data_IF_801599487893
#
_entry.id   IF_801599487893
#
_cell.length_a   1.000
_cell.length_b   1.000
_cell.length_c   1.000
_cell.angle_alpha   90.00
_cell.angle_beta   90.00
_cell.angle_gamma   90.00
#
_symmetry.space_group_name_H-M   'P 1'
#
loop_
_entity.id
_entity.type
_entity.pdbx_description
1 polymer ?
#
# COMPACT_ATOMS: atom_id res chain seq x y z
N UNK A 1 20.68 -5.69 10.52
CA UNK A 1 19.44 -4.35 11.08
C UNK A 1 20.09 -3.16 10.56
N UNK A 2 21.46 -2.94 11.07
CA UNK A 2 22.03 -1.36 10.77
C UNK A 2 22.02 -1.46 9.39
N UNK A 3 22.63 -2.04 8.90
CA UNK A 3 22.93 -1.93 7.67
C UNK A 3 21.15 -1.41 6.65
N UNK A 4 20.47 -2.71 7.57
CA UNK A 4 19.10 -2.31 6.63
C UNK A 4 18.25 -0.81 6.84
N UNK A 5 19.06 -0.23 7.72
CA UNK A 5 18.65 0.90 7.91
C UNK A 5 19.37 1.72 7.18
N UNK A 6 20.12 1.88 7.42
CA UNK A 6 21.07 2.88 6.75
C UNK A 6 20.97 2.90 5.31
N UNK A 7 20.46 1.38 4.89
CA UNK A 7 19.62 1.43 3.32
C UNK A 7 18.57 1.92 2.48
N UNK A 8 17.78 2.21 4.36
CA UNK A 8 16.13 3.09 3.78
C UNK A 8 16.83 4.42 3.51
N UNK A 9 17.41 5.20 3.88
CA UNK A 9 18.06 6.53 3.16
C UNK A 9 17.30 7.51 3.87
N UNK A 10 16.66 7.20 5.16
CA UNK A 10 16.23 8.45 5.86
C UNK A 10 16.01 8.40 7.56
N UNK A 11 16.75 9.53 7.29
CA UNK A 11 17.51 9.91 8.82
C UNK A 11 16.50 9.57 10.33
N UNK A 12 15.38 10.15 10.22
CA UNK A 12 14.34 9.45 10.89
C UNK A 12 14.42 7.98 11.38
N UNK A 13 14.53 7.68 10.19
CA UNK A 13 14.23 5.90 10.50
C UNK A 13 15.27 4.98 11.31
N UNK A 14 16.96 5.98 11.01
CA UNK A 14 18.28 4.98 11.54
C UNK A 14 17.65 5.55 12.67
N UNK A 15 16.87 7.02 13.47
CA UNK A 15 17.36 7.54 15.02
C UNK A 15 16.41 6.53 15.87
N UNK A 16 15.03 5.79 14.89
CA UNK A 16 14.23 5.02 15.71
C UNK A 16 14.69 3.67 16.06
N UNK A 17 15.48 3.18 14.87
CA UNK A 17 15.91 1.57 15.12
C UNK A 17 16.95 1.30 16.09
N UNK A 18 17.83 2.78 16.52
CA UNK A 18 18.79 2.28 17.64
C UNK A 18 18.26 2.74 18.78
N UNK A 19 16.63 3.02 19.01
CA UNK A 19 16.20 3.37 20.26
C UNK A 19 15.60 1.86 20.64
N UNK A 20 15.46 1.52 19.42
CA UNK A 20 14.89 -0.18 19.26
C UNK A 20 15.42 -1.02 19.45
N UNK A 21 16.46 -1.08 19.18
CA UNK A 21 17.41 -2.10 19.35
C UNK A 21 18.33 -2.48 20.52
N UNK A 22 18.37 -1.39 21.59
CA UNK A 22 18.40 -1.23 22.89
C UNK A 22 17.54 -1.90 23.69
N UNK A 23 16.30 -1.11 23.12
CA UNK A 23 15.41 -1.81 24.08
C UNK A 23 15.25 -3.49 24.23
N UNK A 24 15.29 -4.24 22.64
CA UNK A 24 15.29 -5.42 22.80
C UNK A 24 16.19 -6.00 23.29
N UNK A 25 17.58 -5.37 23.86
CA UNK A 25 18.50 -5.73 24.49
C UNK A 25 18.11 -6.17 25.78
N UNK A 26 17.21 -4.73 26.52
CA UNK A 26 17.30 -4.61 27.83
C UNK A 26 16.46 -5.76 28.62
N UNK A 27 14.80 -5.74 27.20
CA UNK A 27 13.74 -6.41 27.70
C UNK A 27 13.89 -7.79 27.09
N UNK A 28 13.64 -8.94 27.88
CA UNK A 28 13.83 -10.12 27.07
C UNK A 28 11.85 -10.37 26.17
N UNK A 29 11.78 -9.49 25.33
CA UNK A 29 10.16 -8.96 24.77
C UNK A 29 10.46 -9.38 23.17
N UNK A 30 9.42 -10.09 22.98
CA UNK A 30 9.86 -10.96 21.63
C UNK A 30 9.51 -9.83 20.63
N UNK A 31 10.40 -9.82 19.08
CA UNK A 31 9.98 -9.49 18.39
C UNK A 31 9.34 -8.99 17.98
N UNK A 32 7.97 -9.65 17.86
CA UNK A 32 6.60 -9.51 17.23
C UNK A 32 5.57 -8.63 18.31
N UNK A 33 5.84 -8.31 19.80
CA UNK A 33 5.21 -7.40 20.44
C UNK A 33 5.75 -5.87 20.07
N UNK A 34 7.24 -5.95 19.91
CA UNK A 34 7.45 -4.67 19.11
C UNK A 34 7.14 -4.31 18.20
N UNK A 35 6.48 -5.18 17.38
CA UNK A 35 6.29 -4.67 15.55
C UNK A 35 4.73 -4.09 16.02
N UNK A 36 3.88 -5.28 16.94
CA UNK A 36 2.80 -4.41 17.49
C UNK A 36 2.43 -3.21 17.89
N UNK A 37 3.28 -2.89 18.91
CA UNK A 37 3.20 -1.41 19.41
C UNK A 37 3.32 -0.07 18.33
N UNK A 38 4.61 -0.59 17.20
CA UNK A 38 4.72 0.34 15.99
C UNK A 38 3.75 0.26 15.30
N UNK A 39 2.42 -0.42 15.38
CA UNK A 39 1.51 -0.35 13.83
C UNK A 39 1.60 -0.04 12.85
N UNK A 40 2.66 -0.56 12.57
CA UNK A 40 3.28 0.14 10.82
C UNK A 40 3.17 -1.05 10.02
N UNK A 41 3.12 -2.38 10.42
CA UNK A 41 2.50 -3.45 9.55
C UNK A 41 1.33 -4.08 9.97
N UNK A 42 1.12 -4.79 8.71
CA UNK A 42 -0.56 -5.07 8.66
C UNK A 42 -0.58 -6.68 9.54
N UNK A 43 -1.39 -6.95 9.66
CA UNK A 43 -1.96 -7.97 10.84
C UNK A 43 -1.07 -9.45 10.13
N UNK A 44 -1.14 -9.33 8.83
CA UNK A 44 -1.11 -10.70 8.28
C UNK A 44 0.50 -10.78 8.20
N UNK A 45 1.35 -9.84 8.48
CA UNK A 45 2.89 -9.76 8.53
C UNK A 45 3.08 -10.35 10.13
N UNK A 46 2.48 -9.58 10.61
CA UNK A 46 2.31 -10.11 12.51
C UNK A 46 2.39 -10.94 12.80
N UNK A 47 2.07 -12.18 12.38
CA UNK A 47 1.80 -13.40 12.35
C UNK A 47 2.55 -14.42 11.51
N UNK A 48 3.11 -14.16 10.54
CA UNK A 48 4.28 -14.41 10.08
C UNK A 48 5.83 -14.51 11.22
N UNK A 49 5.30 -13.16 11.58
CA UNK A 49 6.96 -12.68 12.09
C UNK A 49 6.74 -13.63 13.49
N UNK A 50 5.51 -13.75 14.14
CA UNK A 50 5.17 -14.12 15.46
C UNK A 50 5.50 -15.98 15.19
N UNK A 51 5.00 -16.83 14.19
CA UNK A 51 5.45 -17.73 13.29
C UNK A 51 7.14 -18.23 13.17
N UNK A 52 7.95 -17.03 12.88
CA UNK A 52 9.21 -17.36 12.65
C UNK A 52 10.23 -17.16 14.10
N UNK A 53 9.54 -16.16 15.22
CA UNK A 53 10.09 -16.62 15.92
C UNK A 53 9.85 -17.69 17.03
N UNK A 54 9.10 -18.17 16.94
CA UNK A 54 8.47 -19.50 17.93
C UNK A 54 9.30 -20.51 17.04
N UNK A 55 9.38 -20.30 15.96
CA UNK A 55 10.43 -21.70 14.97
C UNK A 55 12.08 -21.09 14.69
N UNK A 56 12.36 -20.17 15.16
CA UNK A 56 14.10 -19.57 15.11
C UNK A 56 14.26 -19.51 13.65
N UNK A 57 13.07 -19.34 12.31
CA UNK A 57 13.20 -19.30 10.89
C UNK A 57 13.10 -17.86 10.29
N UNK A 58 13.17 -17.21 11.15
CA UNK A 58 12.19 -15.38 10.96
C UNK A 58 13.26 -15.46 9.39
N UNK A 59 14.36 -15.50 9.07
CA UNK A 59 15.37 -14.96 7.67
C UNK A 59 14.33 -15.67 6.99
N UNK A 60 13.87 -16.98 6.71
CA UNK A 60 13.07 -17.95 5.73
C UNK A 60 11.84 -17.09 5.86
N UNK A 61 10.82 -16.85 6.81
CA UNK A 61 9.38 -16.36 7.00
C UNK A 61 9.41 -15.05 6.59
N UNK A 62 10.50 -14.45 6.59
CA UNK A 62 10.03 -12.92 6.37
C UNK A 62 10.74 -12.62 4.85
N UNK A 63 11.41 -13.82 4.03
CA UNK A 63 11.99 -13.55 2.76
C UNK A 63 10.46 -14.15 1.73
N UNK A 64 9.85 -15.14 2.50
CA UNK A 64 8.52 -15.36 1.47
C UNK A 64 7.55 -14.51 2.22
N UNK A 65 7.51 -13.83 3.03
CA UNK A 65 6.60 -12.67 3.10
C UNK A 65 6.83 -11.90 1.94
N UNK A 66 8.13 -11.33 2.19
CA UNK A 66 8.41 -10.02 1.30
C UNK A 66 7.49 -10.58 -0.12
N UNK A 67 7.94 -11.93 -0.48
CA UNK A 67 7.90 -12.09 -2.09
C UNK A 67 6.33 -12.68 -2.24
N UNK A 68 5.02 -12.28 -1.21
CA UNK A 68 4.02 -12.62 -1.30
C UNK A 68 3.30 -11.23 -0.88
N UNK A 69 4.16 -10.57 0.31
CA UNK A 69 3.16 -8.85 -0.04
C UNK A 69 3.36 -8.51 -1.32
N UNK A 70 5.02 -8.88 -2.05
CA UNK A 70 4.99 -7.96 -3.28
C UNK A 70 4.26 -7.93 -4.40
N UNK A 71 3.64 -9.50 -4.40
CA UNK A 71 2.66 -10.18 -5.37
C UNK A 71 0.96 -9.77 -5.16
N UNK A 72 0.69 -9.89 -3.82
CA UNK A 72 -0.44 -8.94 -3.60
C UNK A 72 -0.67 -7.42 -3.76
N UNK A 73 0.10 -6.29 -3.61
CA UNK A 73 0.33 -5.40 -3.80
C UNK A 73 0.29 -5.08 -5.36
N UNK A 74 1.04 -6.02 -6.01
CA UNK A 74 0.85 -5.79 -7.30
C UNK A 74 -0.33 -6.20 -8.15
N UNK A 75 -1.16 -7.15 -7.48
CA UNK A 75 -2.65 -7.45 -7.79
C UNK A 75 -3.69 -6.44 -7.54
N UNK A 76 -3.52 -5.27 -6.41
CA UNK A 76 -3.85 -4.33 -6.14
C UNK A 76 -4.35 -3.39 -6.83
N UNK A 77 -3.06 -3.51 -7.29
CA UNK A 77 -2.53 -2.09 -8.33
C UNK A 77 -2.82 -2.10 -9.54
N UNK A 78 -2.49 -3.23 -10.09
CA UNK A 78 -4.05 -4.04 -11.44
C UNK A 78 -5.27 -3.62 -11.56
N UNK A 79 -5.86 -3.98 -10.54
CA UNK A 79 -7.13 -4.01 -10.29
C UNK A 79 -7.49 -2.65 -10.74
N UNK A 80 -6.99 -1.46 -9.90
CA UNK A 80 -6.81 -0.14 -9.93
C UNK A 80 -6.76 0.57 -11.45
N UNK A 81 -5.58 -0.48 -12.04
CA UNK A 81 -5.77 0.20 -13.82
C UNK A 81 -6.24 -0.39 -14.27
N UNK A 82 -7.58 -1.29 -14.23
CA UNK A 82 -8.45 -1.55 -15.23
C UNK A 82 -9.52 -0.86 -14.76
N UNK A 83 -9.59 -0.61 -13.85
CA UNK A 83 -11.13 -0.11 -13.38
C UNK A 83 -11.26 1.22 -13.81
N UNK A 84 -10.30 1.94 -13.02
CA UNK A 84 -10.13 3.29 -13.17
C UNK A 84 -10.30 4.20 -14.62
N UNK A 85 -9.58 3.65 -15.96
CA UNK A 85 -9.64 4.02 -17.23
C UNK A 85 -11.27 3.95 -17.86
N UNK A 86 -11.76 2.74 -17.34
CA UNK A 86 -12.97 2.59 -17.92
C UNK A 86 -14.34 3.53 -16.97
N UNK A 87 -14.42 4.09 -15.82
CA UNK A 87 -15.04 4.96 -15.16
C UNK A 87 -14.61 6.24 -15.78
N UNK A 88 -13.79 6.77 -16.04
CA UNK A 88 -13.18 8.00 -16.37
C UNK A 88 -13.73 8.07 -18.23
N UNK A 89 -14.16 7.16 -18.85
CA UNK A 89 -14.55 6.76 -20.55
C UNK A 89 -15.80 6.86 -20.31
N UNK A 90 -16.55 6.50 -19.03
CA UNK A 90 -18.32 6.81 -19.25
C UNK A 90 -18.56 7.90 -19.12
N UNK A 91 -17.58 8.37 -17.90
CA UNK A 91 -17.82 10.42 -17.34
C UNK A 91 -17.86 11.03 -18.81
N UNK A 92 -16.63 10.82 -19.58
CA UNK A 92 -16.51 11.84 -20.31
C UNK A 92 -17.30 11.52 -21.84
N UNK A 93 -17.80 9.84 -21.95
CA UNK A 93 -19.03 9.60 -22.95
C UNK A 93 -20.20 10.80 -22.47
N UNK A 94 -20.65 10.24 -21.61
CA UNK A 94 -22.25 10.73 -20.79
C UNK A 94 -21.62 12.80 -20.93
N UNK A 95 -20.81 13.34 -20.63
CA UNK A 95 -20.39 14.60 -20.96
C UNK A 95 -20.47 15.09 -22.41
N UNK A 96 -19.62 13.83 -23.07
CA UNK A 96 -19.30 14.34 -24.78
C UNK A 96 -21.40 14.59 -24.93
N UNK A 97 -22.12 13.52 -24.89
CA UNK A 97 -23.52 13.62 -25.05
C UNK A 97 -24.49 14.69 -24.63
N UNK A 98 -24.22 15.34 -23.52
CA UNK A 98 -24.71 16.54 -23.37
C UNK A 98 -24.24 17.45 -23.91
N UNK A 99 -23.18 17.84 -24.20
CA UNK A 99 -22.90 18.81 -25.20
C UNK A 99 -23.72 18.86 -26.54
N UNK A 100 -23.47 17.52 -27.06
CA UNK A 100 -24.27 17.43 -28.05
C UNK A 100 -25.87 17.68 -27.95
N UNK A 101 -26.51 17.39 -27.60
CA UNK A 101 -28.07 17.28 -27.24
C UNK A 101 -28.30 18.76 -26.88
N UNK A 102 -27.28 19.34 -25.90
CA UNK A 102 -27.66 21.03 -25.82
C UNK A 102 -27.35 21.92 -27.07
N UNK A 103 -25.75 21.55 -27.94
CA UNK A 103 -26.16 21.69 -29.25
C UNK A 103 -27.33 21.52 -30.27
N UNK A 104 -27.79 20.72 -30.52
CA UNK A 104 -28.90 20.35 -31.40
C UNK A 104 -30.15 20.88 -30.70
N UNK A 105 -30.35 21.11 -29.47
CA UNK A 105 -31.43 21.63 -28.67
C UNK A 105 -31.21 23.67 -29.03
N UNK A 106 -30.13 24.10 -28.96
CA UNK A 106 -29.98 25.54 -29.44
C UNK A 106 -29.79 25.74 -30.82
N UNK A 107 -29.24 24.92 -31.76
CA UNK A 107 -29.44 24.73 -32.93
C UNK A 107 -31.06 24.76 -33.43
N UNK A 108 -32.00 24.20 -32.92
CA UNK A 108 -33.56 24.34 -33.56
C UNK A 108 -34.11 25.18 -32.71
N UNK A 109 -33.78 26.04 -31.72
CA UNK A 109 -34.56 26.71 -31.12
C UNK A 109 -34.17 28.20 -32.04
N UNK A 110 -32.94 28.44 -32.41
CA UNK A 110 -32.53 29.46 -33.02
C UNK A 110 -33.16 29.47 -34.53
N UNK A 111 -33.84 28.67 -35.20
CA UNK A 111 -34.53 28.21 -36.46
C UNK A 111 -36.24 28.53 -36.31
N UNK A 112 -36.23 28.74 -35.22
CA UNK A 112 -37.73 28.50 -34.94
C UNK A 112 -38.67 29.64 -34.85
N UNK A 113 -37.54 31.03 -35.00
CA UNK A 113 -38.39 32.47 -34.99
C UNK A 113 -37.61 33.13 -36.59
#
# INVERSE_FOLDING_TARGET
LESSASAAGNKFFEMRIGRCLSRLKDFNMNLTDFFISTNIFPEAALGFIRAGEESGSLDRITKNLSDRFFQEGEHRFRVFFIVFPVVIYLITAIYIASRIITAFSNCFNLTMF
#
